data_IF_360412683017
#
_entry.id   IF_360412683017
#
_cell.length_a   1.000
_cell.length_b   1.000
_cell.length_c   1.000
_cell.angle_alpha   90.00
_cell.angle_beta   90.00
_cell.angle_gamma   90.00
#
_symmetry.space_group_name_H-M   'P 1'
#
loop_
_entity.id
_entity.type
_entity.pdbx_description
1 polymer ?
#
# COMPACT_ATOMS: atom_id res chain seq x y z
N UNK A 1 3.74 -14.13 10.01
CA UNK A 1 1.94 -14.45 9.58
C UNK A 1 2.34 -15.03 7.98
N UNK A 2 1.66 -16.23 7.56
CA UNK A 2 2.04 -16.91 6.14
C UNK A 2 1.44 -15.83 5.14
N UNK A 3 2.51 -15.93 3.96
CA UNK A 3 2.49 -15.11 2.46
C UNK A 3 1.27 -15.19 2.15
N UNK A 4 0.68 -14.43 2.17
CA UNK A 4 -0.23 -14.31 1.33
C UNK A 4 -0.23 -14.01 -0.07
N UNK A 5 -0.77 -14.26 -0.90
CA UNK A 5 -0.55 -14.77 -2.63
C UNK A 5 -0.69 -13.36 -3.10
N UNK A 6 -0.18 -12.71 -3.67
CA UNK A 6 -0.01 -11.30 -4.48
C UNK A 6 -1.50 -11.04 -5.81
N UNK A 7 -1.74 -10.06 -5.62
CA UNK A 7 -2.96 -9.18 -6.72
C UNK A 7 -2.17 -9.53 -8.20
N UNK A 8 -2.77 -9.83 -8.99
CA UNK A 8 -2.83 -9.28 -9.92
C UNK A 8 -3.41 -8.17 -10.31
N UNK A 9 -2.90 -7.13 -10.98
CA UNK A 9 -3.85 -5.54 -10.84
C UNK A 9 -4.03 -5.51 -12.22
N UNK A 10 -3.69 -6.14 -13.45
CA UNK A 10 -4.12 -5.74 -14.82
C UNK A 10 -5.04 -6.98 -15.65
N UNK A 11 -5.52 -6.38 -16.54
CA UNK A 11 -6.29 -7.43 -17.02
C UNK A 11 -6.37 -8.71 -17.78
N UNK A 12 -7.27 -9.38 -17.64
CA UNK A 12 -6.67 -10.59 -18.23
C UNK A 12 -5.83 -10.84 -20.06
N UNK A 13 -7.36 -9.68 -20.45
CA UNK A 13 -5.67 -9.27 -21.73
C UNK A 13 -4.63 -8.17 -22.06
N UNK A 14 -4.12 -7.29 -21.42
CA UNK A 14 -3.26 -7.62 -20.69
C UNK A 14 -1.88 -8.83 -20.38
N UNK A 15 -2.65 -9.09 -19.21
CA UNK A 15 -1.79 -10.29 -18.97
C UNK A 15 -1.89 -11.52 -20.40
N UNK A 16 -2.67 -11.46 -20.94
CA UNK A 16 -2.29 -12.52 -22.49
C UNK A 16 -1.30 -11.55 -23.33
N UNK A 17 -1.24 -10.51 -23.53
CA UNK A 17 -0.57 -9.62 -24.59
C UNK A 17 1.30 -9.66 -23.52
N UNK A 18 1.62 -9.98 -21.88
CA UNK A 18 2.52 -9.92 -22.07
C UNK A 18 3.20 -11.63 -21.61
N UNK A 19 2.22 -12.48 -21.80
CA UNK A 19 2.22 -14.02 -21.45
C UNK A 19 2.17 -14.41 -20.12
N UNK A 20 1.72 -13.39 -19.51
CA UNK A 20 1.32 -13.52 -17.72
C UNK A 20 -0.21 -14.79 -17.09
N UNK A 21 -0.59 -14.77 -18.66
CA UNK A 21 -1.78 -15.23 -18.42
C UNK A 21 -1.74 -16.50 -17.39
N UNK A 22 -1.14 -17.19 -16.95
CA UNK A 22 -1.29 -18.34 -15.44
C UNK A 22 -1.40 -17.29 -13.95
N UNK A 23 -0.33 -16.00 -13.53
CA UNK A 23 -0.36 -15.22 -12.95
C UNK A 23 -1.69 -14.64 -12.83
N UNK A 24 -1.90 -14.29 -13.85
CA UNK A 24 -3.60 -13.71 -13.76
C UNK A 24 -4.65 -14.48 -13.23
N UNK A 25 -4.53 -16.02 -13.54
CA UNK A 25 -5.55 -17.16 -13.51
C UNK A 25 -5.67 -17.34 -12.02
N UNK A 26 -4.25 -17.44 -12.01
CA UNK A 26 -4.41 -17.59 -9.78
C UNK A 26 -4.40 -16.53 -9.02
N UNK A 27 -4.18 -15.53 -9.50
CA UNK A 27 -4.96 -14.51 -8.60
C UNK A 27 -6.37 -14.32 -8.57
N UNK A 28 -6.62 -14.54 -10.04
CA UNK A 28 -8.42 -14.29 -10.31
C UNK A 28 -9.08 -15.64 -9.06
N UNK A 29 -8.72 -16.82 -9.31
CA UNK A 29 -8.68 -18.17 -8.59
C UNK A 29 -8.89 -17.97 -6.92
N UNK A 30 -7.65 -16.98 -6.63
CA UNK A 30 -7.92 -16.59 -5.38
C UNK A 30 -8.78 -15.57 -4.53
N UNK A 31 -9.44 -14.70 -5.92
CA UNK A 31 -9.89 -13.57 -5.62
C UNK A 31 -11.22 -14.13 -5.64
N UNK A 32 -11.73 -15.21 -6.10
CA UNK A 32 -13.13 -15.89 -6.21
C UNK A 32 -12.86 -16.61 -4.69
N UNK A 33 -12.07 -17.08 -4.60
CA UNK A 33 -11.52 -18.08 -3.27
C UNK A 33 -12.09 -17.12 -2.25
N UNK A 34 -11.76 -15.51 -1.99
CA UNK A 34 -11.69 -14.54 -0.99
C UNK A 34 -12.99 -14.14 -0.63
N UNK A 35 -13.50 -14.23 -1.80
CA UNK A 35 -15.38 -13.79 -2.17
C UNK A 35 -16.29 -15.38 -1.80
N UNK A 36 -15.64 -16.05 -1.93
CA UNK A 36 -16.44 -17.20 -1.27
C UNK A 36 -16.12 -17.08 0.50
N UNK A 37 -15.51 -17.04 0.83
CA UNK A 37 -14.90 -16.69 2.35
C UNK A 37 -15.72 -15.74 2.84
N UNK A 38 -15.95 -14.49 2.25
CA UNK A 38 -16.42 -13.46 2.83
C UNK A 38 -17.91 -13.93 3.05
N UNK A 39 -18.54 -14.56 1.67
CA UNK A 39 -20.15 -14.78 2.09
C UNK A 39 -20.30 -15.96 3.14
N UNK A 40 -19.22 -16.53 3.15
CA UNK A 40 -19.39 -17.85 4.28
C UNK A 40 -19.35 -16.95 5.42
N UNK A 41 -18.30 -16.14 5.92
CA UNK A 41 -18.22 -15.35 7.15
C UNK A 41 -19.49 -14.59 7.24
N UNK A 42 -20.30 -14.12 6.08
CA UNK A 42 -21.23 -13.36 6.29
C UNK A 42 -22.48 -14.36 6.80
N UNK A 43 -22.69 -15.16 6.46
CA UNK A 43 -24.20 -16.37 6.25
C UNK A 43 -23.56 -16.41 8.08
N UNK A 44 -22.36 -17.41 8.17
CA UNK A 44 -22.25 -18.22 9.39
C UNK A 44 -22.21 -17.19 10.92
N UNK A 45 -22.12 -15.89 10.87
CA UNK A 45 -21.86 -14.57 11.52
C UNK A 45 -23.11 -13.89 11.49
N UNK A 46 -23.81 -13.86 10.72
CA UNK A 46 -25.54 -12.86 10.79
C UNK A 46 -26.77 -14.19 11.59
N UNK A 47 -26.84 -13.72 12.98
CA UNK A 47 -28.07 -14.08 13.22
C UNK A 47 -29.52 -13.68 12.88
N UNK A 48 -29.42 -12.96 11.78
CA UNK A 48 -31.15 -12.22 11.11
C UNK A 48 -31.68 -11.05 11.97
N UNK A 49 -30.22 -10.43 12.69
CA UNK A 49 -30.15 -9.37 13.19
C UNK A 49 -29.42 -8.29 12.97
N UNK A 50 -28.08 -8.83 13.67
CA UNK A 50 -26.92 -8.18 13.88
C UNK A 50 -25.67 -9.28 13.21
N UNK A 51 -24.75 -8.24 12.30
CA UNK A 51 -23.39 -9.24 11.76
C UNK A 51 -22.25 -9.05 12.36
N UNK A 52 -21.95 -9.92 13.29
CA UNK A 52 -21.01 -10.30 14.94
C UNK A 52 -19.94 -9.88 13.19
N UNK A 53 -18.84 -8.95 13.63
CA UNK A 53 -17.40 -8.68 13.26
C UNK A 53 -16.86 -10.43 13.15
N UNK A 54 -16.15 -10.58 11.88
CA UNK A 54 -15.50 -11.62 11.00
C UNK A 54 -14.91 -11.12 10.07
N UNK A 55 -14.38 -9.71 9.53
CA UNK A 55 -13.64 -9.24 9.02
C UNK A 55 -12.13 -9.73 9.03
N UNK A 56 -12.01 -9.82 10.14
CA UNK A 56 -10.74 -10.07 10.72
C UNK A 56 -10.20 -11.55 10.46
N UNK A 57 -11.25 -12.93 10.71
CA UNK A 57 -10.50 -14.11 10.04
C UNK A 57 -10.10 -13.60 8.41
N UNK A 58 -11.09 -13.39 7.58
CA UNK A 58 -10.71 -13.25 5.88
C UNK A 58 -9.03 -13.11 6.25
N UNK A 59 -9.18 -11.32 6.55
CA UNK A 59 -7.78 -10.70 6.56
C UNK A 59 -6.88 -11.51 7.02
N UNK A 60 -6.84 -12.21 7.80
CA UNK A 60 -5.39 -13.31 8.61
C UNK A 60 -5.28 -14.12 7.28
N UNK A 61 -6.17 -14.52 6.30
CA UNK A 61 -6.18 -15.87 5.76
C UNK A 61 -5.57 -15.08 4.12
N UNK A 62 -6.12 -14.09 3.87
CA UNK A 62 -6.04 -13.31 2.44
C UNK A 62 -5.49 -12.52 2.21
N UNK A 63 -5.33 -11.55 3.35
CA UNK A 63 -4.31 -9.98 3.06
C UNK A 63 -5.40 -8.73 3.62
N UNK A 64 -4.94 -7.93 3.57
CA UNK A 64 -5.80 -6.29 3.27
C UNK A 64 -5.61 -6.20 2.00
N UNK A 65 -5.02 -6.37 1.49
CA UNK A 65 -4.70 -6.03 -0.27
C UNK A 65 -5.75 -6.78 -0.74
N UNK A 66 -5.72 -8.40 -0.84
CA UNK A 66 -6.74 -9.06 -1.62
C UNK A 66 -8.43 -8.56 -1.08
N UNK A 67 -8.63 -8.78 0.32
CA UNK A 67 -10.05 -8.61 0.90
C UNK A 67 -10.28 -7.15 0.54
N UNK A 68 -9.44 -6.22 0.66
CA UNK A 68 -9.94 -4.67 0.25
C UNK A 68 -10.30 -4.52 -1.31
N UNK A 69 -9.39 -5.20 -1.85
CA UNK A 69 -9.82 -5.49 -3.42
C UNK A 69 -11.01 -5.79 -4.08
N UNK A 70 -11.47 -7.20 -3.60
CA UNK A 70 -12.60 -7.62 -3.39
C UNK A 70 -13.49 -7.10 -2.90
N UNK A 71 -13.95 -6.14 -2.06
CA UNK A 71 -15.15 -5.67 -1.58
C UNK A 71 -14.85 -4.71 -2.44
N UNK A 72 -13.81 -3.79 -2.87
CA UNK A 72 -13.98 -2.66 -3.35
C UNK A 72 -14.66 -3.18 -4.88
N UNK A 73 -14.17 -3.91 -5.16
CA UNK A 73 -14.92 -4.39 -6.89
C UNK A 73 -16.07 -4.89 -6.63
N UNK A 74 -16.59 -5.35 -5.58
CA UNK A 74 -17.85 -5.60 -5.39
C UNK A 74 -18.69 -4.45 -4.77
N UNK A 75 -18.63 -3.71 -3.83
CA UNK A 75 -19.32 -2.15 -4.18
C UNK A 75 -18.90 -1.75 -5.12
N UNK A 76 -17.79 -1.20 -6.10
CA UNK A 76 -18.12 -0.77 -7.65
C UNK A 76 -18.92 -1.30 -8.57
N UNK A 77 -19.49 -2.34 -8.76
CA UNK A 77 -20.68 -3.48 -9.44
C UNK A 77 -21.72 -2.63 -8.93
N UNK A 78 -21.90 -2.26 -7.41
CA UNK A 78 -23.03 -2.23 -6.72
C UNK A 78 -23.47 -0.76 -6.44
N UNK A 79 -22.41 0.10 -7.05
CA UNK A 79 -22.75 1.25 -6.47
C UNK A 79 -24.25 1.96 -6.87
N UNK A 80 -25.06 1.54 -7.77
CA UNK A 80 -26.31 2.35 -7.87
C UNK A 80 -27.38 1.73 -6.15
N UNK A 81 -27.01 0.49 -5.79
CA UNK A 81 -27.74 0.19 -4.91
C UNK A 81 -27.50 1.11 -3.60
N UNK A 82 -28.78 1.55 -3.47
CA UNK A 82 -29.03 2.38 -1.83
C UNK A 82 -28.55 2.02 -0.47
N UNK A 83 -27.95 0.26 -0.46
CA UNK A 83 -28.00 -0.10 0.60
C UNK A 83 -26.72 -0.14 0.88
N UNK A 84 -25.57 0.49 0.13
CA UNK A 84 -24.48 0.67 0.06
C UNK A 84 -24.46 2.30 0.54
N UNK A 85 -23.32 2.30 1.64
CA UNK A 85 -23.21 3.92 2.48
C UNK A 85 -22.24 4.27 1.22
N UNK A 86 -22.31 5.64 1.41
CA UNK A 86 -21.44 6.49 0.37
C UNK A 86 -20.13 6.93 0.87
N UNK A 87 -19.88 6.37 2.16
CA UNK A 87 -18.79 6.59 2.40
C UNK A 87 -17.81 4.95 1.88
N UNK A 88 -18.42 3.85 2.00
CA UNK A 88 -18.36 2.58 1.21
C UNK A 88 -17.84 2.97 -0.15
N UNK A 89 -18.86 3.37 -0.56
CA UNK A 89 -18.69 4.05 -2.25
C UNK A 89 -17.25 4.83 -2.57
N UNK A 90 -17.51 5.64 -1.42
CA UNK A 90 -15.72 6.77 -2.06
C UNK A 90 -14.55 5.86 -1.48
N UNK A 91 -14.43 4.78 -0.88
CA UNK A 91 -13.43 4.06 -0.42
C UNK A 91 -13.55 3.06 -1.31
N UNK A 92 -14.01 2.57 -1.56
CA UNK A 92 -14.07 1.61 -2.86
C UNK A 92 -13.96 1.93 -4.44
N UNK A 93 -14.37 3.76 -4.59
CA UNK A 93 -13.56 4.49 -5.61
C UNK A 93 -12.10 4.37 -6.11
N UNK A 94 -11.27 4.38 -4.76
CA UNK A 94 -9.96 4.14 -4.73
C UNK A 94 -9.22 3.44 -5.42
N UNK A 95 -9.94 2.33 -5.55
CA UNK A 95 -8.77 1.08 -5.91
C UNK A 95 -9.61 0.84 -7.44
N UNK A 96 -8.19 0.78 -8.35
CA UNK A 96 -8.14 0.33 -9.82
C UNK A 96 -8.13 -0.89 -9.79
N UNK A 97 -10.04 -1.20 -9.89
CA UNK A 97 -10.25 -2.71 -10.59
C UNK A 97 -9.87 -2.46 -12.46
N UNK A 98 -9.03 -2.87 -12.59
CA UNK A 98 -8.49 -3.20 -14.28
C UNK A 98 -9.42 -3.77 -14.83
N UNK A 99 -9.13 -5.25 -13.84
CA UNK A 99 -10.53 -6.36 -14.89
C UNK A 99 -12.18 -6.41 -14.64
N UNK A 100 -12.60 -5.16 -15.28
CA UNK A 100 -14.04 -4.93 -15.01
C UNK A 100 -14.64 -5.84 -15.91
N UNK A 101 -14.15 -6.81 -16.89
CA UNK A 101 -15.02 -7.77 -17.75
C UNK A 101 -15.00 -9.17 -16.41
N UNK A 102 -14.29 -8.88 -15.91
CA UNK A 102 -14.37 -10.12 -14.99
C UNK A 102 -14.60 -10.24 -13.63
N UNK A 103 -14.40 -8.67 -12.92
CA UNK A 103 -15.20 -8.37 -11.80
C UNK A 103 -16.12 -9.19 -11.07
N UNK A 104 -17.89 -9.07 -11.98
CA UNK A 104 -18.80 -9.55 -11.27
C UNK A 104 -18.22 -11.19 -10.78
N UNK A 105 -17.45 -12.25 -11.65
CA UNK A 105 -17.23 -13.37 -10.83
C UNK A 105 -16.95 -13.76 -9.90
N UNK A 106 -15.60 -12.57 -8.88
CA UNK A 106 -15.05 -12.38 -7.79
C UNK A 106 -16.13 -11.24 -6.89
N UNK A 107 -17.08 -10.84 -6.90
CA UNK A 107 -18.06 -10.05 -6.67
C UNK A 107 -18.69 -11.05 -5.47
N UNK A 108 -19.08 -10.69 -4.37
CA UNK A 108 -19.83 -11.19 -2.85
C UNK A 108 -21.38 -10.97 -3.19
N UNK A 109 -21.84 -12.48 -3.65
CA UNK A 109 -23.26 -12.40 -3.79
C UNK A 109 -23.97 -12.45 -2.12
N UNK A 110 -23.45 -11.96 -1.64
CA UNK A 110 -24.72 -12.00 -0.30
C UNK A 110 -25.47 -10.39 -0.15
N UNK A 111 -26.54 -10.18 0.54
CA UNK A 111 -27.09 -8.71 1.04
C UNK A 111 -26.28 -8.31 0.83
N UNK A 112 -26.77 -7.16 -0.14
CA UNK A 112 -25.86 -5.73 0.01
C UNK A 112 -25.12 -5.01 1.27
N UNK A 113 -26.51 -4.81 1.75
CA UNK A 113 -26.98 -4.24 3.28
C UNK A 113 -25.40 -5.32 4.32
N UNK A 114 -25.34 -6.26 4.28
CA UNK A 114 -24.80 -7.07 4.85
C UNK A 114 -23.08 -7.18 4.50
N UNK A 115 -22.97 -6.94 3.19
CA UNK A 115 -21.33 -6.64 2.58
C UNK A 115 -21.10 -5.18 3.00
N UNK A 116 -21.81 -4.40 3.01
CA UNK A 116 -21.74 -3.06 3.58
C UNK A 116 -21.54 -3.03 5.00
N UNK A 117 -21.93 -3.78 5.63
CA UNK A 117 -21.29 -3.80 7.14
C UNK A 117 -19.98 -4.47 7.33
N UNK A 118 -20.03 -5.53 6.71
CA UNK A 118 -18.05 -6.36 6.54
C UNK A 118 -17.53 -5.25 5.50
N UNK A 119 -17.90 -4.72 4.74
CA UNK A 119 -16.50 -3.36 4.41
C UNK A 119 -16.52 -3.01 5.13
N UNK A 120 -17.33 -2.37 5.90
CA UNK A 120 -17.03 -1.55 7.26
C UNK A 120 -16.14 -2.19 8.16
N UNK A 121 -16.89 -3.06 8.80
CA UNK A 121 -15.88 -4.06 9.77
C UNK A 121 -14.19 -4.17 8.94
N UNK A 122 -13.72 -4.06 7.89
CA UNK A 122 -12.75 -4.13 7.34
C UNK A 122 -11.81 -2.91 7.16
N UNK A 123 -12.65 -2.13 6.88
CA UNK A 123 -12.04 -0.74 7.53
C UNK A 123 -11.43 0.17 8.60
N UNK A 124 -12.69 -0.36 9.24
CA UNK A 124 -11.88 -0.32 10.88
C UNK A 124 -10.99 -1.04 10.89
N UNK A 125 -10.53 -2.34 10.80
CA UNK A 125 -9.52 -3.02 10.92
C UNK A 125 -8.14 -2.37 10.22
N UNK A 126 -8.38 -2.26 9.46
CA UNK A 126 -7.20 -1.01 8.41
C UNK A 126 -6.77 -0.03 9.09
N UNK A 127 -7.64 0.68 9.58
CA UNK A 127 -7.99 1.94 10.05
C UNK A 127 -6.96 1.89 11.51
N UNK A 128 -7.42 0.70 12.35
CA UNK A 128 -6.63 0.18 13.20
C UNK A 128 -4.91 -0.06 13.20
N UNK A 129 -4.96 -0.19 11.73
CA UNK A 129 -3.16 -0.32 11.63
C UNK A 129 -2.50 0.97 11.76
N UNK A 130 -3.79 2.61 12.15
CA UNK A 130 -2.46 3.62 12.26
C UNK A 130 -1.31 4.07 11.26
N UNK A 131 -1.74 3.80 10.15
CA UNK A 131 -1.02 3.72 8.48
C UNK A 131 -1.08 5.57 8.64
N UNK A 132 0.07 5.75 8.23
CA UNK A 132 -0.33 7.24 7.81
C UNK A 132 -0.53 7.47 6.07
N UNK A 133 -1.02 8.52 6.21
CA UNK A 133 -2.33 9.08 5.04
C UNK A 133 -1.82 10.28 4.41
N UNK A 134 -2.59 10.64 3.32
CA UNK A 134 -2.26 12.26 2.81
C UNK A 134 -2.48 13.49 3.58
N UNK A 135 -3.60 13.06 4.66
CA UNK A 135 -4.09 14.58 5.21
C UNK A 135 -2.36 14.59 6.46
N UNK A 136 -1.84 13.53 6.75
CA UNK A 136 -0.67 13.85 7.48
C UNK A 136 0.79 13.94 6.66
N UNK A 137 0.74 14.28 5.37
CA UNK A 137 1.61 14.61 3.89
C UNK A 137 1.26 16.20 3.88
N UNK A 138 2.66 16.81 3.27
CA UNK A 138 2.42 17.97 2.52
C UNK A 138 2.04 17.51 1.46
N UNK A 139 1.28 18.85 0.85
CA UNK A 139 0.35 18.34 -0.90
C UNK A 139 1.20 18.15 -1.78
N UNK A 140 1.23 17.03 -2.30
CA UNK A 140 1.90 16.67 -3.64
C UNK A 140 0.85 17.58 -4.79
N UNK A 141 -0.17 18.04 -4.14
CA UNK A 141 -1.52 18.50 -5.45
C UNK A 141 -0.67 19.68 -6.39
N UNK A 142 0.42 20.09 -6.13
CA UNK A 142 0.66 20.99 -6.73
C UNK A 142 1.68 20.47 -7.33
N UNK A 143 2.17 19.24 -7.15
CA UNK A 143 3.05 18.41 -8.52
C UNK A 143 4.60 19.26 -7.89
N UNK A 144 4.80 19.89 -7.21
CA UNK A 144 5.94 21.31 -6.63
C UNK A 144 6.80 20.87 -5.50
N UNK A 145 6.27 19.61 -4.65
CA UNK A 145 7.05 19.38 -4.05
C UNK A 145 8.64 18.53 -3.97
N UNK A 146 9.38 19.16 -3.30
CA UNK A 146 11.07 18.08 -3.28
C UNK A 146 10.73 17.64 -2.72
N UNK A 147 11.31 16.11 -2.71
CA UNK A 147 10.98 14.57 -1.77
C UNK A 147 13.12 15.31 -1.09
N UNK A 148 13.86 15.49 -1.63
CA UNK A 148 15.30 15.60 -1.53
C UNK A 148 15.33 16.13 0.49
N UNK A 149 15.83 15.32 1.20
CA UNK A 149 16.13 15.43 2.65
C UNK A 149 14.95 15.33 3.55
N UNK A 150 13.94 14.47 2.36
CA UNK A 150 12.68 14.43 3.57
C UNK A 150 12.02 13.05 3.24
N UNK A 151 11.81 12.70 5.27
CA UNK A 151 10.91 11.45 5.23
C UNK A 151 9.32 11.30 4.60
N UNK A 152 9.46 10.24 3.74
CA UNK A 152 8.19 10.31 2.57
C UNK A 152 7.48 9.03 2.96
N UNK A 153 6.09 9.15 3.11
CA UNK A 153 4.95 8.06 3.32
C UNK A 153 5.07 7.21 2.26
N UNK A 154 5.01 5.92 2.34
CA UNK A 154 4.92 4.97 1.35
C UNK A 154 3.61 4.96 1.02
N UNK A 155 3.01 4.50 -0.13
CA UNK A 155 1.69 4.31 -0.14
C UNK A 155 1.72 2.22 0.80
N UNK A 156 0.49 2.31 1.34
CA UNK A 156 0.16 0.67 1.59
C UNK A 156 0.44 0.03 1.29
N UNK A 157 0.14 0.24 -0.82
CA UNK A 157 -0.03 -1.21 -1.49
C UNK A 157 1.02 -1.49 -2.18
N UNK A 158 2.11 -0.43 -1.63
CA UNK A 158 3.35 -1.21 -1.92
C UNK A 158 4.33 -2.12 -1.01
N UNK A 159 3.31 -1.90 0.27
CA UNK A 159 4.02 -2.73 1.30
C UNK A 159 3.46 -4.27 1.24
N UNK A 160 4.39 -5.60 1.84
CA UNK A 160 3.55 -6.56 1.69
C UNK A 160 2.55 -6.92 3.18
N UNK A 161 1.61 -7.07 3.26
CA UNK A 161 0.39 -7.01 4.08
C UNK A 161 1.08 -7.18 5.61
N UNK A 162 2.05 -8.13 5.95
CA UNK A 162 2.56 -8.35 6.93
C UNK A 162 3.59 -6.87 7.53
N UNK A 163 4.14 -6.24 6.48
CA UNK A 163 5.05 -5.00 6.42
C UNK A 163 3.90 -3.82 6.78
N UNK A 164 2.65 -3.45 6.55
CA UNK A 164 1.60 -3.14 6.68
C UNK A 164 1.31 -2.01 8.19
N UNK A 165 2.86 -1.70 9.01
CA UNK A 165 3.02 -0.92 9.97
C UNK A 165 3.52 0.62 10.27
N UNK A 166 2.97 1.79 10.67
CA UNK A 166 3.23 3.11 10.19
C UNK A 166 4.91 3.50 10.22
N UNK A 167 6.32 2.19 11.04
CA UNK A 167 7.09 2.17 10.72
C UNK A 167 8.08 1.81 9.79
N UNK A 168 7.14 1.01 9.26
CA UNK A 168 7.69 0.24 7.65
C UNK A 168 7.01 1.51 6.74
N UNK A 169 5.99 2.16 6.67
CA UNK A 169 5.78 3.06 5.76
C UNK A 169 7.18 4.45 5.73
N UNK A 170 7.52 4.75 6.38
CA UNK A 170 8.76 5.80 6.88
C UNK A 170 9.62 5.50 5.59
N UNK A 171 10.08 6.55 4.95
CA UNK A 171 11.50 6.34 3.64
C UNK A 171 12.22 7.31 3.24
N UNK A 172 13.37 7.67 3.85
CA UNK A 172 14.09 8.89 3.73
C UNK A 172 14.73 8.84 2.26
N UNK A 173 14.07 10.35 1.67
CA UNK A 173 14.41 10.37 -0.06
C UNK A 173 15.85 11.01 0.43
N UNK A 174 17.22 10.39 -0.22
CA UNK A 174 18.33 11.55 -0.12
C UNK A 174 18.64 11.86 -1.88
N UNK A 175 18.33 11.10 -2.88
CA UNK A 175 18.69 11.72 -4.38
C UNK A 175 17.64 11.06 -5.11
N UNK A 176 17.49 11.59 -6.39
CA UNK A 176 16.96 11.23 -7.57
C UNK A 176 16.37 11.69 -8.22
N UNK A 177 15.96 11.71 -9.80
CA UNK A 177 15.28 12.22 -10.53
C UNK A 177 13.43 12.34 -10.27
N UNK A 178 13.09 11.36 -9.33
CA UNK A 178 12.11 11.29 -8.94
C UNK A 178 11.82 12.03 -7.79
N UNK A 179 12.56 12.64 -7.33
CA UNK A 179 12.68 13.54 -6.06
C UNK A 179 12.27 14.61 -6.33
N UNK A 180 12.79 15.41 -7.64
CA UNK A 180 12.13 16.72 -8.18
C UNK A 180 10.63 16.98 -9.20
N UNK A 181 10.19 17.74 -8.89
CA UNK A 181 8.72 17.77 -9.67
C UNK A 181 9.05 17.98 -10.88
N UNK A 182 10.02 18.25 -11.28
CA UNK A 182 10.17 18.75 -12.74
C UNK A 182 10.81 18.00 -13.84
N UNK A 183 11.24 17.00 -13.11
CA UNK A 183 12.10 16.23 -14.08
C UNK A 183 11.59 14.36 -14.20
N UNK A 184 11.97 14.44 -15.56
CA UNK A 184 11.06 13.51 -16.21
C UNK A 184 11.48 11.87 -15.54
N UNK A 185 12.81 11.88 -14.90
CA UNK A 185 12.43 10.37 -14.41
C UNK A 185 11.81 10.52 -12.79
N UNK A 186 11.27 8.93 -12.37
CA UNK A 186 10.50 8.71 -11.63
C UNK A 186 11.25 8.10 -10.41
N UNK A 187 11.96 8.08 -9.82
CA UNK A 187 13.04 6.95 -9.14
C UNK A 187 13.66 8.07 -8.07
N UNK A 188 13.35 7.70 -6.93
CA UNK A 188 13.47 8.66 -5.53
C UNK A 188 14.26 7.03 -5.46
N UNK A 189 15.45 7.47 -4.52
CA UNK A 189 16.49 6.69 -3.95
C UNK A 189 16.27 7.53 -2.58
N UNK A 190 16.73 6.29 -1.16
CA UNK A 190 16.74 6.55 -0.02
C UNK A 190 16.89 4.71 0.91
N UNK A 191 16.66 5.18 1.71
CA UNK A 191 16.26 3.76 2.73
C UNK A 191 14.93 3.83 3.62
N UNK A 192 15.08 2.84 4.21
CA UNK A 192 13.95 2.52 4.85
C UNK A 192 14.37 3.06 6.24
N UNK A 193 13.26 3.82 7.10
CA UNK A 193 13.74 4.37 8.57
C UNK A 193 13.89 3.38 9.19
N UNK A 194 13.16 2.70 9.13
CA UNK A 194 12.90 1.49 10.28
C UNK A 194 14.46 0.97 10.33
N UNK A 195 14.83 0.03 9.52
CA UNK A 195 15.96 -1.10 9.07
C UNK A 195 17.18 -0.34 8.68
N UNK A 196 16.88 0.92 8.27
CA UNK A 196 18.00 1.24 6.90
C UNK A 196 18.53 1.14 6.14
N UNK A 197 17.98 -0.18 5.51
CA UNK A 197 17.81 -0.82 3.92
C UNK A 197 17.69 0.11 2.58
N UNK A 198 18.73 0.62 2.07
CA UNK A 198 19.32 1.09 1.10
C UNK A 198 18.27 0.59 -0.34
N UNK A 199 17.19 1.59 -0.55
CA UNK A 199 16.30 1.03 -2.07
C UNK A 199 16.06 2.36 -2.78
N UNK A 200 15.49 2.34 -4.13
CA UNK A 200 14.15 3.33 -4.53
C UNK A 200 12.88 2.79 -4.63
N UNK A 201 12.25 3.44 -4.82
CA UNK A 201 10.72 3.82 -5.00
C UNK A 201 10.08 4.45 -6.32
N UNK A 202 9.56 4.45 -6.82
CA UNK A 202 9.13 5.65 -7.87
C UNK A 202 8.07 6.64 -7.03
N UNK A 203 8.45 8.06 -7.85
CA UNK A 203 7.48 8.50 -7.28
C UNK A 203 5.95 8.79 -6.70
N UNK A 204 5.20 7.71 -7.80
CA UNK A 204 3.72 7.29 -7.78
C UNK A 204 3.67 6.49 -6.28
N UNK A 205 4.78 5.85 -5.77
CA UNK A 205 4.45 5.09 -4.57
C UNK A 205 4.49 5.61 -3.32
N UNK A 206 4.59 6.78 -3.71
CA UNK A 206 4.68 7.84 -1.97
C UNK A 206 3.32 8.14 -1.59
N UNK A 207 2.45 8.81 -1.03
CA UNK A 207 1.76 9.21 -0.54
C UNK A 207 1.91 10.80 -0.72
N UNK A 208 3.10 11.14 -0.36
CA UNK A 208 3.56 12.64 0.37
C UNK A 208 4.65 12.47 0.83
N UNK A 209 5.07 13.45 1.49
CA UNK A 209 6.17 14.31 2.51
C UNK A 209 5.52 14.49 3.86
N UNK A 210 6.01 13.38 5.07
CA UNK A 210 5.85 13.34 6.18
C UNK A 210 5.72 14.75 6.65
N UNK A 211 4.67 15.63 7.44
CA UNK A 211 4.74 16.98 7.86
C UNK A 211 5.54 17.17 9.18
N UNK A 212 6.83 17.73 8.81
CA UNK A 212 8.12 17.99 10.26
C UNK A 212 7.03 17.65 11.67
N UNK A 213 6.00 18.05 11.25
CA UNK A 213 5.02 17.97 12.98
C UNK A 213 5.10 17.11 13.60
N UNK A 214 4.76 16.11 12.62
CA UNK A 214 4.38 14.61 12.52
C UNK A 214 5.60 13.29 12.73
N UNK A 215 6.86 13.76 12.06
CA UNK A 215 7.75 12.69 12.23
C UNK A 215 8.23 12.44 13.43
N UNK A 216 7.80 11.30 14.12
CA UNK A 216 8.24 10.33 15.44
C UNK A 216 10.00 11.33 15.76
N UNK A 217 10.37 10.62 16.85
CA UNK A 217 11.31 11.76 17.58
C UNK A 217 12.57 10.24 17.09
N UNK A 218 12.25 8.64 17.32
CA UNK A 218 12.63 7.59 16.74
C UNK A 218 13.28 7.75 15.33
N UNK A 219 12.06 7.75 14.24
CA UNK A 219 12.70 8.33 13.39
C UNK A 219 13.65 9.33 12.75
N UNK A 220 13.49 10.52 13.56
CA UNK A 220 14.64 11.49 13.04
C UNK A 220 16.06 11.33 13.45
N UNK A 221 16.01 10.37 14.83
CA UNK A 221 17.13 10.07 15.13
C UNK A 221 17.77 8.77 14.21
N UNK A 222 17.16 7.79 13.97
CA UNK A 222 17.25 7.10 13.04
C UNK A 222 18.10 7.68 11.77
N UNK A 223 17.50 8.61 10.98
CA UNK A 223 17.64 9.26 10.02
C UNK A 223 18.85 10.07 10.39
N UNK A 224 19.62 10.33 11.54
CA UNK A 224 20.31 11.40 11.82
C UNK A 224 21.65 10.49 11.77
N UNK A 225 21.58 9.32 12.83
CA UNK A 225 22.65 8.52 13.04
C UNK A 225 23.17 7.96 11.42
N UNK A 226 22.49 7.87 10.71
CA UNK A 226 22.67 7.00 9.26
C UNK A 226 23.75 8.04 8.41
N UNK A 227 22.90 9.35 8.26
CA UNK A 227 23.52 10.49 7.65
C UNK A 227 25.26 10.44 8.07
N UNK A 228 25.21 10.70 9.45
CA UNK A 228 26.34 10.90 10.55
C UNK A 228 27.21 9.59 9.88
N UNK A 229 27.14 8.14 9.63
CA UNK A 229 27.51 7.05 9.16
C UNK A 229 28.05 7.00 7.84
N UNK A 230 26.71 7.32 6.87
CA UNK A 230 27.36 7.96 5.35
C UNK A 230 28.77 8.75 4.93
N UNK A 231 28.65 9.82 5.64
CA UNK A 231 29.69 11.13 5.58
C UNK A 231 30.69 10.19 6.48
N UNK A 232 30.62 9.53 7.14
CA UNK A 232 32.54 9.45 7.65
C UNK A 232 32.69 8.05 6.98
N UNK A 233 32.10 7.42 6.27
CA UNK A 233 32.66 5.85 5.01
C UNK A 233 32.68 7.10 3.73
N UNK A 234 32.41 8.41 3.22
CA UNK A 234 32.80 9.12 2.35
C UNK A 234 33.92 9.97 2.49
N UNK A 235 34.82 9.88 3.88
CA UNK A 235 35.60 10.81 4.25
C UNK A 235 37.57 9.62 3.44
N UNK A 236 38.02 10.16 2.64
CA UNK A 236 39.15 9.19 1.73
C UNK A 236 40.25 8.84 2.98
N UNK A 237 40.62 7.97 2.81
CA UNK A 237 41.77 7.31 3.51
C UNK A 237 42.59 8.74 3.52
N UNK A 238 43.27 9.31 4.40
CA UNK A 238 44.80 9.73 4.44
C UNK A 238 45.54 8.59 4.81
N UNK A 239 45.81 8.14 3.96
CA UNK A 239 47.32 7.43 3.26
C UNK A 239 47.87 7.22 2.19
N UNK A 240 48.43 8.23 1.74
CA UNK A 240 48.91 8.08 0.22
C UNK A 240 50.26 9.17 0.74
N UNK A 241 50.97 9.16 1.50
CA UNK A 241 52.12 9.79 1.18
C UNK A 241 53.35 9.64 0.32
N UNK A 242 53.06 10.26 -0.57
CA UNK A 242 54.23 10.61 -1.29
C UNK A 242 55.50 10.96 -1.38
N UNK A 243 56.33 9.52 -0.77
CA UNK A 243 57.95 10.03 -0.76
C UNK A 243 58.38 10.21 -2.27
N UNK A 244 58.93 11.37 -2.20
CA UNK A 244 59.51 11.83 -2.95
C UNK A 244 60.84 11.68 -2.92
N UNK A 245 61.54 10.57 -3.68
CA UNK A 245 63.13 10.10 -3.41
C UNK A 245 63.47 10.87 -4.61
N UNK A 246 64.51 12.30 -4.65
CA UNK A 246 65.25 12.93 -4.81
C UNK A 246 66.32 11.79 -5.63
#
# INVERSE_FOLDING_TARGET
MPEHKPLYLYSLKEAAGWGEKDEWRESYLENCDCARAIERAIDERYDGQCLKSCAQEIIDRYGFDRVNFVLAATVRQGTHDGRYSEDNKKWARRFSVMDKENAWQYSVRSHPGLVDLFVSDARRLWDKLGLYDGSQCDSERSGQLDYTDRILVLNPSVLKDECKTPQDQLFYATHGNGCRPDSLGTKVFGFHVSDREKTYYRRTDFVGALKEELIPEWAKENTQKYLEADDLADEPDEDGGMTINL
#
